data_IF_294410944695
#
_entry.id   IF_294410944695
#
_cell.length_a   1.000
_cell.length_b   1.000
_cell.length_c   1.000
_cell.angle_alpha   90.00
_cell.angle_beta   90.00
_cell.angle_gamma   90.00
#
_symmetry.space_group_name_H-M   'P 1'
#
loop_
_entity.id
_entity.type
_entity.pdbx_description
1 polymer ?
#
# COMPACT_ATOMS: atom_id res chain seq x y z
N UNK A 1 9.22 7.99 -6.19
CA UNK A 1 8.50 7.01 -7.19
C UNK A 1 8.16 7.56 -8.29
N UNK A 2 8.48 7.46 -9.80
CA UNK A 2 7.52 7.69 -10.44
C UNK A 2 6.23 7.34 -10.41
N UNK A 3 5.27 8.27 -11.02
CA UNK A 3 3.41 8.12 -11.08
C UNK A 3 3.13 6.95 -11.56
N UNK A 4 3.19 6.60 -12.67
CA UNK A 4 2.91 5.30 -13.31
C UNK A 4 3.29 4.03 -12.57
N UNK A 5 4.06 4.09 -11.62
CA UNK A 5 4.66 2.86 -10.78
C UNK A 5 3.69 3.00 -9.46
N UNK A 6 3.13 3.94 -8.86
CA UNK A 6 2.90 4.29 -7.78
C UNK A 6 1.26 2.81 -7.79
N UNK A 7 1.40 2.31 -6.64
CA UNK A 7 0.77 0.75 -6.25
C UNK A 7 0.41 0.62 -4.90
N UNK A 8 -0.72 0.06 -4.65
CA UNK A 8 -0.42 0.28 -3.11
C UNK A 8 -0.39 -1.87 -3.43
N UNK A 9 0.24 -2.31 -2.48
CA UNK A 9 0.43 -3.86 -2.58
C UNK A 9 -0.78 -4.60 -1.49
N UNK A 10 -1.61 -5.34 -2.27
CA UNK A 10 -2.34 -5.99 -1.81
C UNK A 10 -2.32 -7.10 -1.39
N UNK A 11 -1.67 -8.16 -1.71
CA UNK A 11 -0.48 -9.49 -1.31
C UNK A 11 0.26 -9.37 -2.09
N UNK A 12 1.93 -10.17 -1.37
CA UNK A 12 2.94 -10.40 -1.55
C UNK A 12 3.05 -11.82 -1.78
N UNK A 13 3.21 -12.63 -2.93
CA UNK A 13 3.55 -13.62 -2.54
C UNK A 13 4.85 -14.42 -2.05
N UNK A 14 5.80 -13.52 -2.91
CA UNK A 14 7.20 -14.74 -2.57
C UNK A 14 7.59 -13.13 -2.96
N UNK A 15 9.17 -13.72 -2.51
CA UNK A 15 10.48 -12.51 -2.57
C UNK A 15 11.46 -13.01 -2.83
N UNK A 16 12.82 -12.52 -3.12
CA UNK A 16 14.06 -13.29 -3.10
C UNK A 16 13.92 -14.48 -3.69
N UNK A 17 13.34 -15.26 -4.75
CA UNK A 17 13.84 -16.03 -5.72
C UNK A 17 14.19 -16.04 -6.86
N UNK A 18 14.59 -16.87 -7.53
CA UNK A 18 15.66 -17.19 -8.91
C UNK A 18 14.40 -16.93 -9.82
N UNK A 19 14.77 -16.59 -10.96
CA UNK A 19 14.03 -16.36 -12.04
C UNK A 19 12.89 -17.70 -12.44
N UNK A 20 13.50 -18.99 -12.25
CA UNK A 20 13.01 -20.09 -12.55
C UNK A 20 11.97 -20.74 -11.81
N UNK A 21 12.77 -20.12 -10.68
CA UNK A 21 11.18 -20.79 -9.46
C UNK A 21 10.05 -20.09 -9.31
N UNK A 22 10.45 -18.67 -9.72
CA UNK A 22 9.59 -17.38 -9.92
C UNK A 22 8.36 -17.84 -11.01
N UNK A 23 8.89 -18.47 -12.40
CA UNK A 23 8.52 -18.64 -13.64
C UNK A 23 7.12 -20.09 -13.01
N UNK A 24 7.70 -20.80 -12.05
CA UNK A 24 7.47 -22.24 -12.20
C UNK A 24 6.21 -21.43 -10.93
N UNK A 25 6.49 -20.74 -9.79
CA UNK A 25 5.34 -20.39 -9.10
C UNK A 25 4.03 -19.12 -9.76
N UNK A 26 4.52 -18.89 -10.79
CA UNK A 26 3.65 -18.16 -11.94
C UNK A 26 2.79 -19.05 -12.71
N UNK A 27 3.34 -20.10 -13.12
CA UNK A 27 2.18 -21.04 -14.04
C UNK A 27 1.68 -22.08 -12.56
N UNK A 28 2.04 -22.09 -11.45
CA UNK A 28 1.20 -22.81 -10.59
C UNK A 28 -0.06 -21.59 -10.03
N UNK A 29 -0.07 -20.56 -10.31
CA UNK A 29 -1.01 -19.72 -9.81
C UNK A 29 -1.77 -19.53 -10.55
N UNK A 30 -1.42 -19.64 -12.09
CA UNK A 30 -1.80 -18.75 -13.64
C UNK A 30 -3.52 -19.37 -13.30
N UNK A 31 -3.56 -20.74 -13.50
CA UNK A 31 -5.40 -20.77 -13.20
C UNK A 31 -6.22 -20.13 -12.43
N UNK A 32 -5.88 -19.86 -11.04
CA UNK A 32 -6.39 -19.34 -10.17
C UNK A 32 -6.25 -17.52 -10.08
N UNK A 33 -5.51 -16.92 -11.13
CA UNK A 33 -5.52 -15.37 -11.62
C UNK A 33 -6.61 -14.84 -11.52
N UNK A 34 -7.57 -15.14 -12.15
CA UNK A 34 -8.83 -14.55 -12.80
C UNK A 34 -9.69 -14.47 -11.75
N UNK A 35 -10.06 -15.35 -10.45
CA UNK A 35 -10.64 -15.20 -9.55
C UNK A 35 -10.14 -14.38 -8.03
N UNK A 36 -8.79 -13.93 -8.68
CA UNK A 36 -7.46 -13.51 -7.03
C UNK A 36 -7.76 -11.47 -7.69
N UNK A 37 -7.86 -11.74 -9.02
CA UNK A 37 -7.62 -9.58 -9.97
C UNK A 37 -9.09 -9.46 -9.53
N UNK A 38 -10.14 -10.60 -10.66
CA UNK A 38 -11.31 -10.17 -10.26
C UNK A 38 -12.16 -9.55 -8.76
N UNK A 39 -11.52 -10.48 -7.96
CA UNK A 39 -12.14 -10.63 -6.26
C UNK A 39 -13.11 -8.96 -6.31
N UNK A 40 -12.20 -7.73 -6.09
CA UNK A 40 -12.75 -6.30 -5.81
C UNK A 40 -13.66 -6.20 -6.81
N UNK A 41 -14.22 -6.91 -7.51
CA UNK A 41 -15.56 -6.17 -8.74
C UNK A 41 -16.81 -6.69 -7.60
N UNK A 42 -16.76 -7.85 -7.03
CA UNK A 42 -17.72 -7.98 -6.05
C UNK A 42 -17.44 -7.79 -4.82
N UNK A 43 -16.16 -7.46 -4.12
CA UNK A 43 -15.80 -6.83 -2.67
C UNK A 43 -15.03 -5.83 -2.62
N UNK A 44 -15.34 -4.53 -2.70
CA UNK A 44 -14.96 -3.51 -2.57
C UNK A 44 -14.96 -2.69 -1.22
N UNK A 45 -13.56 -3.15 -0.93
CA UNK A 45 -12.80 -2.15 0.19
C UNK A 45 -12.51 -1.22 -0.61
N UNK A 46 -12.94 0.02 1.07
CA UNK A 46 -13.14 1.37 0.83
C UNK A 46 -11.75 2.04 1.58
N UNK A 47 -11.04 2.39 1.31
CA UNK A 47 -9.96 3.00 2.01
C UNK A 47 -10.38 4.78 1.93
N UNK A 48 -9.95 5.34 3.26
CA UNK A 48 -10.33 6.70 3.72
C UNK A 48 -9.00 7.37 4.14
N UNK A 49 -8.83 8.83 4.68
CA UNK A 49 -8.11 9.48 5.34
C UNK A 49 -6.25 9.38 5.56
N UNK A 50 -6.03 9.90 4.05
CA UNK A 50 -4.96 9.71 3.51
C UNK A 50 -3.81 10.02 5.02
N UNK A 51 -2.65 9.76 4.69
CA UNK A 51 -1.35 10.28 6.05
C UNK A 51 -0.08 9.77 5.90
N UNK A 52 0.65 10.65 5.43
CA UNK A 52 2.31 10.59 4.70
C UNK A 52 2.43 9.68 6.86
N UNK A 53 3.73 8.61 6.36
CA UNK A 53 4.23 7.96 7.28
C UNK A 53 5.59 7.90 6.73
N UNK A 54 6.65 7.37 7.39
CA UNK A 54 8.06 7.70 7.20
C UNK A 54 8.65 6.67 8.17
N UNK A 55 9.01 5.54 7.52
CA UNK A 55 10.41 4.63 8.30
C UNK A 55 11.78 5.16 7.79
N UNK A 56 13.23 4.14 8.66
CA UNK A 56 14.16 3.99 7.58
C UNK A 56 14.61 3.91 6.64
N UNK A 57 13.34 3.30 5.46
CA UNK A 57 13.56 2.94 4.04
C UNK A 57 13.07 3.93 3.08
N UNK A 58 11.57 4.61 3.73
CA UNK A 58 11.09 5.14 2.70
C UNK A 58 10.06 6.02 3.11
N UNK A 59 9.55 7.25 2.81
CA UNK A 59 7.92 7.35 2.59
C UNK A 59 6.88 6.54 1.90
N UNK A 60 5.89 6.73 2.67
CA UNK A 60 4.52 6.01 2.30
C UNK A 60 3.60 6.86 2.53
N UNK A 61 2.74 7.23 2.03
CA UNK A 61 1.00 7.36 1.74
C UNK A 61 0.29 6.37 2.38
N UNK A 62 -0.40 6.56 3.44
CA UNK A 62 -1.32 5.45 4.12
C UNK A 62 -2.54 5.60 4.55
N UNK A 63 -3.71 5.06 4.32
CA UNK A 63 -4.93 5.03 4.61
C UNK A 63 -5.53 3.87 5.52
N UNK A 64 -6.64 4.46 6.06
CA UNK A 64 -7.46 3.69 7.10
C UNK A 64 -8.83 3.04 6.27
N UNK A 65 -9.40 1.87 6.65
CA UNK A 65 -10.25 1.36 6.71
C UNK A 65 -11.41 2.59 6.37
N UNK A 66 -12.34 3.05 5.54
CA UNK A 66 -13.72 3.02 5.46
C UNK A 66 -14.42 2.53 6.75
N UNK A 67 -15.24 3.54 7.44
CA UNK A 67 -15.89 3.15 8.49
C UNK A 67 -17.45 3.90 8.68
N UNK A 68 -18.34 3.75 7.02
CA UNK A 68 -19.23 4.51 7.31
C UNK A 68 -19.34 5.69 6.44
N UNK A 69 -18.10 6.57 6.78
CA UNK A 69 -17.48 7.97 6.06
C UNK A 69 -18.57 8.06 4.94
N UNK A 70 -18.80 9.34 4.51
CA UNK A 70 -19.68 9.66 2.99
C UNK A 70 -18.69 9.34 2.32
N UNK A 71 -19.64 8.65 1.01
CA UNK A 71 -18.73 8.16 -0.45
C UNK A 71 -18.92 9.16 -1.13
N UNK A 72 -17.85 9.74 -2.17
CA UNK A 72 -17.97 10.57 -3.19
C UNK A 72 -17.73 9.99 -4.33
N UNK A 73 -16.93 9.14 -4.38
CA UNK A 73 -16.94 8.32 -5.87
C UNK A 73 -18.06 7.20 -5.83
N UNK A 74 -18.67 6.43 -5.01
CA UNK A 74 -20.03 6.18 -5.11
C UNK A 74 -21.21 6.31 -4.37
N UNK A 75 -21.96 7.39 -4.42
CA UNK A 75 -22.99 7.77 -3.85
C UNK A 75 -24.10 7.05 -3.00
N UNK A 76 -24.03 5.86 -3.56
CA UNK A 76 -24.95 4.56 -4.04
C UNK A 76 -24.23 3.48 -2.70
N UNK A 77 -23.29 3.95 -2.23
CA UNK A 77 -22.63 2.78 -1.19
C UNK A 77 -23.45 3.48 -0.04
N UNK A 78 -23.64 1.69 0.82
CA UNK A 78 -24.22 2.24 2.42
C UNK A 78 -22.91 2.22 3.32
N UNK A 79 -23.13 2.92 4.66
CA UNK A 79 -22.42 2.46 5.48
C UNK A 79 -21.59 0.85 6.10
N UNK A 80 -22.60 0.13 5.67
CA UNK A 80 -22.88 -1.53 5.78
C UNK A 80 -21.79 -1.71 4.53
N UNK A 81 -21.64 -1.39 3.71
CA UNK A 81 -20.52 -1.53 2.45
C UNK A 81 -19.04 -1.67 3.33
N UNK A 82 -19.06 -0.52 4.47
CA UNK A 82 -17.47 -0.79 4.66
C UNK A 82 -17.35 -1.56 6.07
N UNK A 83 -18.25 -2.67 6.36
CA UNK A 83 -18.23 -4.01 6.85
C UNK A 83 -17.21 -4.52 6.36
N UNK A 84 -16.73 -4.30 4.96
CA UNK A 84 -15.58 -5.59 4.26
C UNK A 84 -14.57 -4.30 4.55
N UNK A 85 -13.61 -4.27 5.43
CA UNK A 85 -12.54 -3.46 5.33
C UNK A 85 -11.51 -3.92 4.27
N UNK A 86 -10.24 -3.29 3.96
CA UNK A 86 -9.19 -3.80 3.16
C UNK A 86 -8.23 -4.95 4.16
N UNK A 87 -8.68 -4.96 5.59
CA UNK A 87 -7.89 -6.80 6.15
C UNK A 87 -8.58 -7.50 5.34
N UNK A 88 -9.85 -7.49 5.41
CA UNK A 88 -10.42 -9.03 5.03
C UNK A 88 -10.46 -9.06 3.54
N UNK A 89 -9.92 -8.22 2.75
CA UNK A 89 -9.67 -8.24 1.26
C UNK A 89 -8.55 -9.00 1.10
N UNK A 90 -7.70 -8.78 2.35
CA UNK A 90 -6.24 -9.01 2.29
C UNK A 90 -6.31 -10.51 2.74
N UNK A 91 -6.91 -10.68 3.69
CA UNK A 91 -7.15 -12.08 4.02
C UNK A 91 -7.77 -13.14 3.23
N UNK A 92 -8.84 -12.52 2.63
CA UNK A 92 -9.75 -13.56 1.38
C UNK A 92 -8.38 -13.42 0.27
N UNK A 93 -7.74 -12.81 -0.19
CA UNK A 93 -6.91 -12.97 -1.29
C UNK A 93 -5.94 -14.00 -0.87
N UNK A 94 -5.59 -13.66 0.73
CA UNK A 94 -4.25 -14.98 1.12
C UNK A 94 -4.61 -16.09 1.03
N UNK A 95 -6.06 -16.41 1.31
CA UNK A 95 -6.91 -17.58 1.31
C UNK A 95 -6.97 -18.33 -0.09
N UNK A 96 -7.84 -16.99 -0.98
CA UNK A 96 -7.55 -17.57 -2.90
C UNK A 96 -6.06 -17.93 -3.31
N UNK A 97 -5.18 -16.99 -3.07
CA UNK A 97 -4.06 -17.72 -3.24
C UNK A 97 -3.29 -18.72 -2.97
N UNK A 98 -3.87 -18.89 -1.59
CA UNK A 98 -3.53 -20.88 -1.17
C UNK A 98 -4.08 -21.55 -1.15
N UNK A 99 -5.56 -21.10 -1.90
CA UNK A 99 -5.96 -22.39 -2.87
C UNK A 99 -5.28 -22.80 -4.03
N UNK A 100 -4.32 -21.72 -4.83
CA UNK A 100 -3.47 -22.31 -6.15
C UNK A 100 -2.59 -23.33 -5.61
N UNK A 101 -1.81 -23.85 -4.47
CA UNK A 101 -1.22 -24.84 -3.96
C UNK A 101 0.12 -23.83 -3.64
N UNK A 102 -0.14 -22.33 -3.81
CA UNK A 102 1.17 -22.17 -3.51
C UNK A 102 1.13 -21.57 -2.31
N UNK A 103 2.87 -21.59 -1.35
CA UNK A 103 3.14 -20.86 0.04
C UNK A 103 3.41 -19.68 -0.15
N UNK A 104 2.02 -19.07 0.54
CA UNK A 104 2.29 -17.47 0.44
C UNK A 104 3.65 -16.72 1.66
N UNK A 105 5.00 -16.55 1.28
CA UNK A 105 5.76 -16.36 1.82
C UNK A 105 6.43 -14.82 1.89
N UNK A 106 5.42 -13.89 2.42
CA UNK A 106 5.47 -12.44 2.41
C UNK A 106 6.27 -11.54 3.43
N UNK A 107 7.29 -10.90 2.89
CA UNK A 107 8.06 -10.14 3.75
C UNK A 107 7.45 -9.37 4.92
N UNK A 108 6.24 -8.82 4.34
CA UNK A 108 5.50 -7.71 5.12
C UNK A 108 3.81 -8.90 5.58
N UNK A 109 4.23 -8.36 6.78
CA UNK A 109 2.76 -9.17 7.50
C UNK A 109 1.70 -8.47 8.20
N UNK A 110 2.34 -7.14 8.02
CA UNK A 110 1.35 -5.82 8.93
C UNK A 110 0.70 -5.48 7.84
N UNK A 111 -0.82 -5.19 7.87
CA UNK A 111 -1.55 -5.19 7.02
C UNK A 111 -2.01 -3.42 7.05
N UNK A 112 -1.09 -2.75 6.06
CA UNK A 112 -1.15 -1.45 5.91
C UNK A 112 -1.40 -1.13 4.33
N UNK A 113 -2.82 -0.24 4.40
CA UNK A 113 -3.05 0.43 2.88
C UNK A 113 -2.46 1.32 2.54
N UNK A 114 -0.69 1.61 1.86
CA UNK A 114 -0.17 2.41 1.60
C UNK A 114 0.47 2.45 0.45
N UNK A 115 1.21 3.54 -0.26
CA UNK A 115 1.75 3.68 -1.51
C UNK A 115 2.96 4.61 -0.94
N UNK A 116 3.73 3.89 -1.33
CA UNK A 116 5.48 4.23 -1.35
C UNK A 116 5.62 5.59 -2.08
N UNK A 117 5.96 6.92 -1.83
CA UNK A 117 6.18 7.74 -2.69
C UNK A 117 7.52 8.03 -2.90
N UNK A 118 8.39 7.92 -1.68
CA UNK A 118 9.81 8.15 -1.96
C UNK A 118 10.55 7.25 -1.08
N UNK A 119 12.01 6.80 -1.34
CA UNK A 119 12.94 6.06 -1.10
C UNK A 119 14.16 6.95 -0.17
N UNK A 120 14.66 6.27 0.88
CA UNK A 120 16.22 7.08 1.27
C UNK A 120 16.75 6.13 0.96
N UNK A 121 17.67 7.41 0.03
CA UNK A 121 19.00 6.36 -0.92
C UNK A 121 20.17 6.50 -0.34
N UNK A 122 20.44 7.76 1.01
CA UNK A 122 21.04 8.04 1.60
C UNK A 122 20.81 8.23 2.95
N UNK A 123 21.27 8.76 3.46
CA UNK A 123 21.20 9.51 5.00
C UNK A 123 22.35 10.77 5.75
N UNK A 124 22.71 11.37 3.94
CA UNK A 124 22.96 12.64 4.63
C UNK A 124 22.63 13.97 4.81
N UNK A 125 21.61 13.85 4.25
CA UNK A 125 20.55 14.92 4.28
C UNK A 125 19.91 15.16 6.20
N UNK A 126 20.38 14.40 6.94
CA UNK A 126 19.70 14.17 7.98
C UNK A 126 21.09 13.85 9.12
N UNK A 127 22.37 14.01 8.24
CA UNK A 127 23.77 13.87 8.95
C UNK A 127 24.53 15.20 9.18
N UNK A 128 25.55 15.31 10.10
CA UNK A 128 26.22 16.24 9.92
C UNK A 128 27.25 15.71 8.93
N UNK A 129 28.67 16.92 8.97
CA UNK A 129 29.57 16.57 8.11
C UNK A 129 30.41 15.28 8.48
N UNK A 130 30.41 14.80 10.01
CA UNK A 130 31.21 13.52 10.85
C UNK A 130 30.22 12.28 10.93
N UNK A 131 29.09 12.31 9.88
CA UNK A 131 28.56 11.22 10.07
C UNK A 131 27.32 10.77 10.63
N UNK A 132 27.13 11.88 11.95
CA UNK A 132 26.22 11.98 13.00
C UNK A 132 24.74 12.20 12.68
N UNK A 133 24.10 11.78 13.51
CA UNK A 133 22.80 12.29 13.39
C UNK A 133 22.38 14.04 13.32
N UNK A 134 21.81 14.74 12.48
CA UNK A 134 21.75 15.90 12.56
C UNK A 134 20.75 16.30 13.44
N UNK A 135 20.09 16.88 15.01
CA UNK A 135 19.16 16.32 15.32
C UNK A 135 18.14 17.85 14.78
N UNK A 136 18.91 18.42 14.83
CA UNK A 136 18.46 19.93 14.07
C UNK A 136 17.64 19.63 12.37
N UNK A 137 17.99 19.17 11.56
CA UNK A 137 17.22 18.97 10.46
C UNK A 137 16.61 17.30 10.72
N UNK A 138 16.39 16.77 11.51
CA UNK A 138 15.60 14.80 11.80
C UNK A 138 14.87 16.18 12.46
N UNK A 139 14.35 17.17 13.21
CA UNK A 139 13.17 17.70 13.43
C UNK A 139 12.58 19.07 12.47
N UNK A 140 13.23 19.15 11.28
CA UNK A 140 12.78 19.94 10.43
C UNK A 140 12.01 19.09 9.18
N UNK A 141 12.52 17.68 9.36
CA UNK A 141 11.87 16.95 8.66
C UNK A 141 10.48 16.60 9.28
N UNK A 142 10.75 15.93 10.71
CA UNK A 142 9.71 15.58 11.13
C UNK A 142 8.64 16.79 11.12
N UNK A 143 8.66 17.95 10.93
CA UNK A 143 7.85 19.46 11.28
C UNK A 143 6.98 19.15 10.32
N UNK A 144 7.82 19.01 9.16
CA UNK A 144 7.65 18.83 7.44
C UNK A 144 6.40 17.81 7.03
N UNK A 145 6.76 16.67 7.84
CA UNK A 145 5.56 15.72 7.97
C UNK A 145 4.42 15.78 8.42
N UNK A 146 4.84 16.58 9.68
CA UNK A 146 3.36 17.02 10.54
C UNK A 146 2.63 18.06 9.56
N UNK A 147 3.64 18.79 9.15
CA UNK A 147 2.67 20.31 8.60
C UNK A 147 1.79 19.26 7.30
N UNK A 148 2.46 18.31 6.23
CA UNK A 148 1.31 17.71 5.46
C UNK A 148 0.52 16.84 6.25
N UNK A 149 0.69 16.41 7.57
CA UNK A 149 -0.43 15.71 7.57
C UNK A 149 -1.43 16.37 8.34
N UNK A 150 -1.52 17.91 8.44
CA UNK A 150 -2.65 18.72 8.96
C UNK A 150 -3.39 19.13 8.00
N UNK A 151 -2.35 19.70 6.51
CA UNK A 151 -2.77 19.74 5.44
C UNK A 151 -3.84 18.71 4.89
N UNK A 152 -3.23 17.27 4.68
CA UNK A 152 -3.93 16.36 4.23
C UNK A 152 -5.20 15.89 5.12
N UNK A 153 -5.07 16.20 6.34
CA UNK A 153 -6.40 16.05 7.42
C UNK A 153 -7.48 17.83 7.39
N UNK A 154 -7.17 18.21 6.81
CA UNK A 154 -7.78 19.45 6.49
C UNK A 154 -8.44 19.26 4.94
N UNK A 155 -8.03 19.17 4.35
CA UNK A 155 -7.77 18.82 2.85
C UNK A 155 -8.95 17.35 2.26
N UNK A 156 -8.74 16.44 2.69
CA UNK A 156 -8.74 15.32 2.03
C UNK A 156 -9.71 14.34 3.21
N UNK A 157 -9.27 14.45 4.47
CA UNK A 157 -10.40 13.71 5.18
C UNK A 157 -11.71 14.05 5.20
N UNK A 158 -12.72 13.46 5.62
CA UNK A 158 -14.12 13.06 5.23
C UNK A 158 -14.01 13.96 6.78
N UNK A 159 -15.09 15.11 5.90
CA UNK A 159 -15.82 16.59 7.19
C UNK A 159 -17.73 16.46 6.40
N UNK A 160 -18.97 16.18 8.04
CA UNK A 160 -19.31 16.20 7.97
C UNK A 160 -20.29 17.69 6.97
N UNK A 161 -21.29 16.81 6.28
CA UNK A 161 -21.78 17.80 4.99
C UNK A 161 -20.74 18.06 3.90
N UNK A 162 -20.10 17.68 3.68
CA UNK A 162 -18.99 17.88 2.53
C UNK A 162 -17.83 16.80 1.95
N UNK A 163 -18.58 16.93 0.97
CA UNK A 163 -17.75 15.45 -0.01
C UNK A 163 -16.41 15.21 -0.11
N UNK A 164 -15.46 14.32 0.03
CA UNK A 164 -14.72 13.76 0.32
C UNK A 164 -13.58 14.35 -1.51
N UNK A 165 -12.42 14.86 -0.94
CA UNK A 165 -11.81 15.56 -2.34
C UNK A 165 -11.10 14.30 -2.76
N UNK A 166 -11.21 14.51 -4.55
CA UNK A 166 -10.52 13.44 -5.19
C UNK A 166 -9.07 12.76 -4.50
N UNK A 167 -8.82 12.18 -4.31
CA UNK A 167 -7.45 11.12 -3.61
C UNK A 167 -7.76 10.85 -2.40
N UNK A 168 -8.81 11.59 -1.32
CA UNK A 168 -9.14 11.25 0.11
C UNK A 168 -9.33 10.49 0.35
N UNK A 169 -10.48 9.24 -0.46
CA UNK A 169 -10.70 8.51 -0.70
C UNK A 169 -10.41 7.61 -1.82
N UNK A 170 -10.41 5.80 -1.60
CA UNK A 170 -10.06 5.13 -2.69
C UNK A 170 -11.01 3.90 -2.72
N UNK A 171 -12.05 2.82 -3.71
CA UNK A 171 -12.68 2.02 -3.99
C UNK A 171 -11.23 1.50 -4.31
N UNK A 172 -10.93 0.28 -3.81
CA UNK A 172 -9.74 -0.37 -4.15
C UNK A 172 -10.09 -1.50 -5.70
N UNK A 173 -9.73 -1.34 -6.63
CA UNK A 173 -9.93 -2.31 -7.55
C UNK A 173 -10.99 -1.91 -8.88
N UNK A 174 -11.40 -0.45 -8.47
CA UNK A 174 -12.27 -0.21 -8.62
C UNK A 174 -12.22 0.00 -10.75
N UNK A 175 -13.00 -0.13 -11.14
CA UNK A 175 -13.29 -0.31 -13.01
C UNK A 175 -12.11 -1.56 -13.42
N UNK A 176 -11.11 -1.71 -12.47
CA UNK A 176 -10.06 -2.64 -13.78
C UNK A 176 -9.55 -3.85 -13.09
N UNK A 177 -9.88 -4.12 -11.78
CA UNK A 177 -9.47 -4.75 -10.47
C UNK A 177 -8.34 -4.72 -10.06
N UNK A 178 -7.23 -6.35 -9.68
CA UNK A 178 -6.15 -6.21 -9.01
C UNK A 178 -5.19 -6.32 -10.27
N UNK A 179 -4.33 -6.01 -10.40
CA UNK A 179 -3.03 -6.05 -11.20
C UNK A 179 -1.90 -7.26 -10.17
N UNK A 180 -1.64 -8.42 -11.37
CA UNK A 180 -0.99 -9.01 -10.99
C UNK A 180 0.80 -9.19 -11.46
N UNK A 181 1.37 -8.81 -10.78
CA UNK A 181 2.52 -8.39 -11.53
C UNK A 181 3.98 -9.54 -10.79
N UNK A 182 4.63 -10.00 -11.54
CA UNK A 182 5.98 -10.24 -11.44
C UNK A 182 7.40 -9.65 -11.95
N UNK A 183 8.32 -9.76 -11.10
CA UNK A 183 9.29 -9.17 -11.69
C UNK A 183 10.49 -8.83 -10.71
N UNK A 184 11.98 -8.28 -11.59
CA UNK A 184 13.19 -8.11 -10.61
C UNK A 184 12.71 -7.04 -9.52
N UNK A 185 12.70 -7.11 -8.26
CA UNK A 185 13.26 -6.09 -7.45
C UNK A 185 14.47 -5.67 -7.30
N UNK A 186 14.45 -4.26 -7.80
CA UNK A 186 15.54 -3.59 -7.55
C UNK A 186 16.23 -3.11 -6.48
N UNK A 187 15.49 -3.23 -5.39
CA UNK A 187 15.44 -2.73 -3.73
C UNK A 187 14.56 -3.03 -2.89
N UNK A 188 15.92 -4.54 -2.66
CA UNK A 188 15.90 -5.33 -1.31
C UNK A 188 17.18 -5.14 -0.91
N UNK A 189 17.39 -4.70 0.56
CA UNK A 189 18.91 -5.16 1.17
C UNK A 189 19.59 -6.70 0.78
N UNK A 190 20.60 -7.11 -0.18
CA UNK A 190 21.31 -8.09 -0.09
C UNK A 190 22.20 -8.08 0.70
N UNK A 191 22.49 -8.15 2.16
CA UNK A 191 23.72 -8.38 3.26
C UNK A 191 24.39 -9.02 2.19
N UNK A 192 25.72 -9.13 2.07
CA UNK A 192 26.48 -9.88 1.77
C UNK A 192 26.86 -11.15 1.91
N UNK A 193 26.77 -12.30 1.63
CA UNK A 193 27.02 -13.07 2.91
C UNK A 193 28.67 -12.83 3.21
N UNK A 194 29.12 -13.37 4.24
CA UNK A 194 30.37 -13.00 5.41
C UNK A 194 30.89 -14.43 5.11
#
# INVERSE_FOLDING_TARGET
>A
MPQDNLHMTALEITHSLTAPEIEELVEQVRPGLPSITDYTYAHRARVVKPSLSYDAQAFALSFLPAAGEPCTADPSRKPEDDEFTYHHLRRDLYALTSATGVKVASRYVVPSAHLTVGRFIKTSDTETAEGKVDHARMQELVNTVDEINEWLKAEFWPVDGKGIKAGGEWIVGEGKGLDSRHGALWYGFLFPNS
#
